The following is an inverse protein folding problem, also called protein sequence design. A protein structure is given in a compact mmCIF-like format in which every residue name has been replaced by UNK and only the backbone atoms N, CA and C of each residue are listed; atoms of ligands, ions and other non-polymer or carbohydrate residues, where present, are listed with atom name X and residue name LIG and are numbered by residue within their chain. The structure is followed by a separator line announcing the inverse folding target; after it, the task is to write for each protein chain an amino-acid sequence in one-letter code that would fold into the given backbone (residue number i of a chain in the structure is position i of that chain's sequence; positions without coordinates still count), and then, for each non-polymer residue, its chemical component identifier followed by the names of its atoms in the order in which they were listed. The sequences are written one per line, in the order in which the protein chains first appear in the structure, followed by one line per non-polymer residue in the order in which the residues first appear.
data_IF_367428237715
#
_entry.id   IF_367428237715
#
_cell.length_a   1.000
_cell.length_b   1.000
_cell.length_c   1.000
_cell.angle_alpha   90.00
_cell.angle_beta   90.00
_cell.angle_gamma   90.00
#
_symmetry.space_group_name_H-M   'P 1'
#
loop_
_entity.id
_entity.type
_entity.pdbx_description
1 polymer ?
#
# COMPACT_ATOMS: atom_id res chain seq x y z
N UNK A 1 -29.98 -18.52 48.66
CA UNK A 1 -29.51 -18.19 49.83
C UNK A 1 -28.69 -17.44 50.31
N UNK A 2 -27.53 -16.54 50.29
CA UNK A 2 -26.84 -15.81 50.11
C UNK A 2 -25.19 -16.17 48.94
N UNK A 3 -24.71 -14.64 48.88
CA UNK A 3 -24.38 -13.37 48.94
C UNK A 3 -24.13 -13.00 47.66
N UNK A 4 -24.45 -12.01 47.29
CA UNK A 4 -24.28 -10.16 47.24
C UNK A 4 -23.13 -9.98 47.86
N UNK A 5 -22.21 -9.29 47.08
CA UNK A 5 -21.21 -8.18 47.39
C UNK A 5 -20.10 -7.62 46.70
N UNK A 6 -20.05 -6.96 45.50
CA UNK A 6 -19.00 -5.74 45.57
C UNK A 6 -17.70 -5.75 45.39
N UNK A 7 -17.05 -5.43 44.57
CA UNK A 7 -16.95 -3.68 44.64
C UNK A 7 -16.57 -3.01 43.44
N UNK A 8 -16.55 -2.35 43.08
CA UNK A 8 -16.28 -1.45 41.55
C UNK A 8 -16.11 -0.32 42.38
N UNK A 9 -14.53 0.04 42.31
CA UNK A 9 -13.86 0.99 42.63
C UNK A 9 -12.81 1.39 41.87
N UNK A 10 -12.54 3.00 41.68
CA UNK A 10 -11.39 3.08 41.54
C UNK A 10 -10.08 3.18 40.01
N UNK A 11 -10.21 4.00 39.51
CA UNK A 11 -9.28 4.83 38.31
C UNK A 11 -9.86 6.17 37.24
N UNK A 12 -10.32 7.01 38.20
CA UNK A 12 -10.77 8.34 37.26
C UNK A 12 -9.75 9.05 37.85
N UNK A 13 -9.03 9.86 36.43
CA UNK A 13 -8.54 11.55 36.79
C UNK A 13 -6.92 11.56 36.75
N UNK A 14 -6.37 12.02 35.89
CA UNK A 14 -5.78 13.27 35.53
C UNK A 14 -5.67 13.29 34.25
N UNK A 15 -6.40 14.63 33.77
CA UNK A 15 -6.30 15.65 33.07
C UNK A 15 -5.51 16.74 32.96
N UNK A 16 -4.07 16.86 32.39
CA UNK A 16 -3.25 17.52 32.79
C UNK A 16 -3.17 18.56 31.52
N UNK A 17 -3.85 19.60 31.21
CA UNK A 17 -3.35 20.33 29.86
C UNK A 17 -2.41 21.37 30.40
N UNK A 18 -1.79 21.80 29.34
CA UNK A 18 -0.56 22.66 29.12
C UNK A 18 -0.25 22.68 27.88
N UNK A 19 -0.33 23.83 26.64
CA UNK A 19 -0.71 24.87 26.61
C UNK A 19 -0.68 25.56 25.14
N UNK A 20 -1.19 26.57 25.10
CA UNK A 20 -1.25 27.15 23.99
C UNK A 20 -0.25 28.43 23.49
N UNK A 21 0.01 28.72 21.97
CA UNK A 21 0.42 29.99 21.68
C UNK A 21 1.92 30.00 21.25
N UNK A 22 2.39 30.16 19.83
CA UNK A 22 2.13 31.02 18.89
C UNK A 22 2.77 30.84 17.77
N UNK A 23 2.01 30.92 16.87
CA UNK A 23 2.31 31.27 15.34
C UNK A 23 1.88 32.91 15.43
N UNK A 24 2.27 33.80 14.76
CA UNK A 24 2.00 34.03 13.13
C UNK A 24 3.45 34.96 13.25
N UNK A 25 4.02 34.69 12.32
CA UNK A 25 3.28 36.22 11.11
C UNK A 25 3.59 35.78 9.63
N UNK A 26 3.51 35.88 8.65
CA UNK A 26 3.68 36.23 6.80
C UNK A 26 3.53 37.70 6.84
N UNK A 27 5.02 38.06 6.37
CA UNK A 27 4.60 39.76 5.77
C UNK A 27 5.08 40.10 4.51
N UNK A 28 4.80 40.40 3.27
CA UNK A 28 5.53 40.74 2.46
C UNK A 28 6.83 42.00 2.46
N UNK A 29 7.70 41.67 1.60
CA UNK A 29 8.10 42.97 1.21
C UNK A 29 8.37 42.32 -0.62
N UNK A 30 7.71 42.83 -1.36
CA UNK A 30 8.09 43.29 -2.56
C UNK A 30 8.23 44.91 -2.86
N UNK A 31 9.20 45.59 -3.37
CA UNK A 31 9.57 46.56 -3.69
C UNK A 31 11.06 46.85 -3.92
N UNK A 32 11.94 47.45 -4.60
CA UNK A 32 11.37 47.91 -6.30
C UNK A 32 12.48 48.71 -7.01
N UNK A 33 12.40 48.85 -8.09
CA UNK A 33 13.44 49.80 -9.22
C UNK A 33 15.08 49.17 -9.30
N UNK A 34 15.50 49.68 -10.50
CA UNK A 34 15.06 50.15 -12.05
C UNK A 34 16.10 49.86 -13.12
N UNK A 35 16.37 50.72 -14.17
CA UNK A 35 16.26 49.87 -15.37
C UNK A 35 17.62 50.14 -15.98
N UNK A 36 17.85 50.13 -17.49
CA UNK A 36 18.86 50.44 -18.63
C UNK A 36 19.17 50.08 -19.84
N UNK A 37 18.50 50.82 -20.86
CA UNK A 37 18.19 50.76 -22.34
C UNK A 37 19.38 49.36 -23.05
N UNK A 38 18.70 49.08 -24.53
CA UNK A 38 19.49 49.34 -25.72
C UNK A 38 20.45 48.50 -25.54
N UNK A 39 19.95 47.81 -26.63
CA UNK A 39 21.15 47.62 -28.24
C UNK A 39 19.88 46.96 -29.43
N UNK A 40 19.55 47.72 -30.23
CA UNK A 40 19.13 47.57 -31.75
C UNK A 40 19.72 46.71 -32.45
N UNK A 41 19.96 45.62 -32.86
CA UNK A 41 20.48 44.88 -34.35
C UNK A 41 19.78 44.68 -35.42
N UNK A 42 20.09 44.77 -36.46
CA UNK A 42 19.85 45.52 -37.53
C UNK A 42 19.46 43.56 -38.62
N UNK A 43 18.48 43.33 -39.35
CA UNK A 43 18.46 42.53 -40.52
C UNK A 43 19.50 43.11 -41.75
N UNK A 44 19.78 41.86 -42.60
CA UNK A 44 19.15 41.63 -43.91
C UNK A 44 19.73 39.99 -44.26
N UNK A 45 19.79 39.71 -45.52
CA UNK A 45 18.63 38.40 -45.61
C UNK A 45 19.25 37.24 -46.31
N UNK A 46 18.70 36.02 -46.06
CA UNK A 46 18.02 34.74 -47.42
C UNK A 46 18.78 33.82 -47.13
N UNK A 47 18.31 32.64 -47.26
CA UNK A 47 18.93 31.57 -48.24
C UNK A 47 18.49 30.59 -47.55
N UNK A 48 18.07 29.67 -48.80
CA UNK A 48 17.41 28.91 -48.64
C UNK A 48 18.23 27.08 -48.75
N UNK A 49 17.74 26.53 -47.73
CA UNK A 49 17.85 24.75 -47.90
C UNK A 49 16.93 23.99 -47.09
N UNK A 50 16.10 23.23 -47.93
CA UNK A 50 15.00 22.45 -46.94
C UNK A 50 15.81 20.98 -46.20
N UNK A 51 15.85 21.12 -45.47
CA UNK A 51 16.50 19.69 -44.89
C UNK A 51 16.30 18.70 -44.11
N UNK A 52 15.61 17.75 -44.67
CA UNK A 52 14.52 16.35 -43.69
C UNK A 52 14.35 16.53 -42.41
N UNK A 53 13.19 16.09 -41.97
CA UNK A 53 12.45 16.19 -40.91
C UNK A 53 12.86 14.96 -40.62
N UNK A 54 13.39 14.25 -39.75
CA UNK A 54 13.74 13.21 -39.18
C UNK A 54 13.26 13.19 -37.57
N UNK A 55 12.12 13.34 -37.15
CA UNK A 55 11.48 13.42 -35.86
C UNK A 55 12.20 12.28 -35.23
N UNK A 56 13.27 12.34 -34.22
CA UNK A 56 13.20 11.54 -33.29
C UNK A 56 12.04 10.98 -32.51
N UNK A 57 11.26 9.67 -33.09
CA UNK A 57 10.18 9.24 -32.52
C UNK A 57 10.49 8.99 -31.15
N UNK A 58 10.47 9.99 -29.56
CA UNK A 58 10.79 9.51 -28.73
C UNK A 58 9.29 8.74 -28.41
N UNK A 59 9.88 7.36 -27.92
CA UNK A 59 8.60 6.39 -27.89
C UNK A 59 8.22 6.54 -26.41
N UNK A 60 7.26 7.18 -26.15
CA UNK A 60 6.72 7.19 -25.38
C UNK A 60 7.43 5.43 -24.07
N UNK A 61 7.26 5.66 -22.99
CA UNK A 61 7.68 4.04 -22.32
C UNK A 61 6.45 3.27 -22.41
N UNK A 62 6.77 2.18 -22.45
CA UNK A 62 5.39 1.54 -22.31
C UNK A 62 5.33 1.32 -20.94
N UNK A 63 4.16 1.80 -20.73
CA UNK A 63 3.35 1.92 -19.01
C UNK A 63 3.32 0.13 -19.30
N UNK A 64 3.63 -0.65 -18.47
CA UNK A 64 3.91 -2.31 -18.42
C UNK A 64 3.12 -1.90 -17.25
N UNK A 65 0.99 -2.66 -17.87
CA UNK A 65 0.13 -2.87 -16.63
C UNK A 65 0.44 -4.20 -16.05
N UNK A 66 1.53 -3.85 -15.05
CA UNK A 66 1.52 -4.98 -14.04
C UNK A 66 0.88 -5.46 -13.45
N UNK A 67 -0.38 -6.06 -13.62
CA UNK A 67 -1.11 -6.87 -13.60
C UNK A 67 -0.38 -8.30 -11.55
N UNK A 68 -0.85 -7.74 -11.07
CA UNK A 68 -0.32 -8.75 -10.06
C UNK A 68 -0.44 -10.38 -10.62
N UNK A 69 0.43 -10.99 -9.91
CA UNK A 69 1.11 -12.52 -10.92
C UNK A 69 0.04 -13.22 -9.62
N UNK A 70 -0.44 -12.97 -8.61
CA UNK A 70 -1.34 -13.40 -7.55
C UNK A 70 -2.52 -13.12 -7.81
N UNK A 71 -3.82 -13.53 -7.76
CA UNK A 71 -5.45 -12.81 -7.68
C UNK A 71 -5.47 -13.08 -5.84
N UNK A 72 -6.09 -11.89 -5.66
CA UNK A 72 -7.58 -12.54 -4.22
C UNK A 72 -8.52 -12.56 -4.23
N UNK A 73 -9.07 -13.68 -3.54
CA UNK A 73 -10.52 -13.28 -3.29
C UNK A 73 -10.75 -14.13 -1.79
N UNK A 74 -12.51 -13.93 -1.67
CA UNK A 74 -12.72 -14.52 -0.41
C UNK A 74 -12.12 -16.21 -0.94
N UNK A 75 -11.85 -17.08 0.47
CA UNK A 75 -11.50 -18.19 0.97
C UNK A 75 -12.82 -18.79 0.42
N UNK A 76 -12.87 -20.15 -0.19
CA UNK A 76 -13.78 -21.07 -0.39
C UNK A 76 -14.61 -21.81 0.82
N UNK A 77 -15.55 -21.74 1.48
CA UNK A 77 -16.32 -21.98 2.77
C UNK A 77 -15.79 -23.46 3.27
N UNK A 78 -15.42 -24.22 2.14
CA UNK A 78 -14.92 -25.74 2.52
C UNK A 78 -14.05 -25.30 2.84
N UNK A 79 -12.60 -24.67 2.38
CA UNK A 79 -11.62 -24.68 2.36
C UNK A 79 -10.53 -25.41 3.98
N UNK A 80 -11.36 -25.46 4.84
CA UNK A 80 -10.84 -26.22 6.28
C UNK A 80 -11.38 -27.46 6.54
N UNK A 81 -12.04 -28.03 5.28
CA UNK A 81 -12.42 -29.29 5.04
C UNK A 81 -11.21 -30.24 4.26
N UNK A 82 -10.44 -29.59 3.47
CA UNK A 82 -9.59 -29.79 2.70
C UNK A 82 -8.10 -29.11 2.56
N UNK A 83 -7.53 -29.09 4.09
CA UNK A 83 -6.36 -28.53 4.42
C UNK A 83 -5.10 -29.34 3.72
N UNK A 84 -5.05 -30.47 2.79
CA UNK A 84 -4.16 -30.56 2.23
C UNK A 84 -4.24 -30.06 0.69
N UNK A 85 -4.87 -29.19 0.16
CA UNK A 85 -5.00 -28.51 -0.98
C UNK A 85 -4.78 -27.44 -0.68
N UNK A 86 -4.20 -26.39 0.09
CA UNK A 86 -4.26 -25.15 0.38
C UNK A 86 -2.50 -25.09 1.08
N UNK A 87 -1.88 -23.87 1.36
CA UNK A 87 -1.57 -23.52 2.19
C UNK A 87 -2.30 -22.84 3.48
N UNK A 88 -2.08 -22.93 4.60
CA UNK A 88 -2.81 -22.56 5.81
C UNK A 88 -2.44 -21.37 6.69
N UNK A 89 -2.64 -20.40 6.92
CA UNK A 89 -2.06 -19.68 8.00
C UNK A 89 -3.57 -19.24 9.10
N UNK A 90 -3.24 -19.91 10.52
CA UNK A 90 -4.42 -19.54 11.27
C UNK A 90 -3.93 -18.29 11.93
N UNK A 91 -4.70 -17.49 11.40
CA UNK A 91 -4.95 -16.00 12.59
C UNK A 91 -5.68 -16.43 13.80
N UNK A 92 -5.38 -15.41 14.60
CA UNK A 92 -6.61 -15.32 16.22
C UNK A 92 -7.79 -15.33 15.71
N UNK A 93 -8.52 -16.17 15.57
CA UNK A 93 -10.68 -16.19 15.58
C UNK A 93 -10.80 -14.41 15.85
N UNK A 94 -11.13 -13.80 15.62
CA UNK A 94 -11.89 -12.81 15.61
C UNK A 94 -12.42 -12.14 14.72
N UNK A 95 -13.83 -11.89 15.76
CA UNK A 95 -15.15 -11.70 15.03
C UNK A 95 -15.55 -10.69 13.83
N UNK A 96 -13.92 -9.98 13.19
CA UNK A 96 -14.47 -8.63 12.31
C UNK A 96 -12.91 -9.19 11.17
N UNK A 97 -13.09 -10.41 11.10
CA UNK A 97 -12.09 -11.14 10.49
C UNK A 97 -12.85 -12.29 9.44
N UNK A 98 -12.11 -11.72 7.87
CA UNK A 98 -12.32 -12.60 7.18
C UNK A 98 -11.28 -13.74 6.51
N UNK A 99 -11.31 -14.55 5.88
CA UNK A 99 -11.03 -15.69 5.06
C UNK A 99 -10.42 -15.43 3.46
N UNK A 100 -9.29 -15.21 3.70
CA UNK A 100 -8.86 -14.73 1.95
C UNK A 100 -8.27 -16.19 1.42
N UNK A 101 -7.98 -15.87 0.00
CA UNK A 101 -7.17 -16.69 -0.85
C UNK A 101 -6.75 -16.24 -1.75
N UNK A 102 -5.11 -16.30 -1.83
CA UNK A 102 -4.35 -16.14 -2.55
C UNK A 102 -3.93 -17.12 -3.76
N UNK A 103 -4.38 -16.91 -5.08
CA UNK A 103 -3.69 -17.22 -5.89
C UNK A 103 -3.07 -17.06 -7.22
N UNK A 104 -1.55 -17.72 -7.17
CA UNK A 104 -0.88 -17.81 -8.00
C UNK A 104 -1.82 -18.27 -9.87
N UNK A 105 -1.01 -16.75 -10.75
CA UNK A 105 -1.56 -17.48 -11.97
C UNK A 105 -0.04 -18.04 -12.95
N UNK A 106 0.63 -18.76 -12.12
CA UNK A 106 1.75 -19.41 -12.30
C UNK A 106 2.77 -19.70 -10.93
N UNK A 107 4.25 -20.42 -11.25
CA UNK A 107 4.88 -20.29 -9.92
C UNK A 107 5.09 -18.95 -9.70
N UNK A 108 4.87 -19.13 -8.08
CA UNK A 108 6.11 -17.58 -7.35
C UNK A 108 6.77 -17.96 -6.67
N UNK A 109 7.71 -17.67 -5.98
CA UNK A 109 8.83 -17.69 -4.65
C UNK A 109 8.85 -17.24 -3.53
N UNK A 110 9.77 -17.74 -2.99
CA UNK A 110 10.32 -16.84 -1.61
C UNK A 110 8.82 -16.15 -0.84
N UNK A 111 7.53 -16.81 -1.37
CA UNK A 111 6.30 -16.00 -0.58
C UNK A 111 6.19 -15.86 0.81
N UNK A 112 5.85 -14.77 0.81
CA UNK A 112 5.49 -14.10 2.24
C UNK A 112 4.34 -13.52 2.26
N UNK A 113 3.91 -13.63 3.58
CA UNK A 113 2.60 -12.68 4.11
C UNK A 113 2.86 -12.28 5.18
N UNK A 114 2.50 -11.01 5.88
CA UNK A 114 3.31 -10.41 6.61
C UNK A 114 2.40 -9.22 7.07
N UNK A 115 2.61 -8.37 8.54
CA UNK A 115 1.65 -7.29 8.92
C UNK A 115 2.75 -6.06 8.99
N UNK A 116 1.99 -4.89 8.48
CA UNK A 116 3.29 -3.88 8.54
C UNK A 116 2.14 -2.47 9.72
N UNK A 117 3.00 -1.86 9.67
CA UNK A 117 2.98 -0.52 10.49
C UNK A 117 2.00 0.65 9.48
N UNK A 118 0.89 0.86 9.84
CA UNK A 118 0.29 1.45 9.10
C UNK A 118 0.01 3.45 9.27
N UNK A 119 0.41 3.43 10.57
CA UNK A 119 0.63 4.95 11.04
C UNK A 119 1.90 5.24 10.41
N UNK A 120 2.77 4.38 10.39
CA UNK A 120 4.06 4.65 9.56
C UNK A 120 3.69 4.66 7.99
N UNK A 121 3.07 4.59 7.47
CA UNK A 121 2.78 4.35 6.22
C UNK A 121 1.97 5.50 5.99
N UNK A 122 0.47 5.94 6.53
CA UNK A 122 0.00 6.83 6.46
C UNK A 122 0.68 8.35 6.84
N UNK A 123 0.98 8.30 8.08
CA UNK A 123 1.34 9.48 8.10
C UNK A 123 2.77 10.19 7.86
N UNK A 124 3.77 9.20 7.66
CA UNK A 124 5.60 9.34 7.55
C UNK A 124 5.47 8.80 6.19
N UNK A 125 4.79 8.34 5.16
CA UNK A 125 5.11 7.66 3.90
C UNK A 125 6.40 6.12 4.05
N UNK A 126 6.07 5.94 5.36
CA UNK A 126 7.44 4.76 5.68
C UNK A 126 6.83 3.74 5.86
N UNK A 127 6.98 2.32 4.67
CA UNK A 127 6.56 0.95 4.61
C UNK A 127 7.62 0.69 5.91
N UNK A 128 6.87 -0.03 6.89
CA UNK A 128 8.00 -0.92 7.67
C UNK A 128 6.79 -2.17 8.11
N UNK A 129 7.51 -3.16 7.45
CA UNK A 129 7.06 -4.93 7.88
C UNK A 129 7.51 -4.94 9.36
N UNK A 130 6.69 -5.22 9.76
CA UNK A 130 6.48 -5.35 11.67
C UNK A 130 6.55 -6.92 12.35
N UNK A 131 6.11 -8.14 11.14
CA UNK A 131 6.19 -8.96 12.05
C UNK A 131 5.75 -9.91 10.02
N UNK A 132 6.91 -11.05 9.81
CA UNK A 132 6.53 -11.86 9.00
C UNK A 132 5.79 -12.81 9.19
N UNK A 133 4.24 -13.47 8.69
CA UNK A 133 3.52 -14.18 9.95
C UNK A 133 3.12 -15.67 8.77
N UNK A 134 3.86 -15.52 7.94
CA UNK A 134 3.96 -16.79 6.99
C UNK A 134 4.74 -17.16 5.89
N UNK A 135 5.32 -17.66 5.43
CA UNK A 135 6.32 -18.29 4.43
C UNK A 135 6.24 -19.48 3.17
N UNK A 136 6.34 -19.45 2.26
CA UNK A 136 6.65 -20.70 1.53
C UNK A 136 7.55 -20.61 0.72
N UNK A 137 8.19 -21.24 0.51
CA UNK A 137 9.29 -21.35 -0.88
C UNK A 137 9.04 -21.11 -2.01
N UNK A 138 7.79 -21.67 -2.01
CA UNK A 138 6.98 -21.87 -3.36
C UNK A 138 5.36 -21.94 -3.14
N UNK A 139 4.73 -21.14 -4.37
CA UNK A 139 3.00 -21.03 -4.29
C UNK A 139 2.56 -21.27 -5.46
N UNK A 140 2.05 -22.22 -5.90
CA UNK A 140 1.01 -22.25 -6.94
C UNK A 140 -0.38 -22.50 -7.06
N UNK A 141 -0.69 -22.36 -8.59
CA UNK A 141 -2.32 -22.91 -8.86
C UNK A 141 -2.83 -23.37 -7.74
N UNK A 142 -2.42 -24.97 -7.65
CA UNK A 142 -3.01 -25.80 -7.36
C UNK A 142 -2.47 -26.05 -6.15
N UNK A 143 -1.93 -24.90 -5.33
CA UNK A 143 -1.27 -25.00 -4.01
C UNK A 143 -1.52 -23.63 -2.85
N UNK A 144 -2.76 -23.24 -3.26
CA UNK A 144 -3.31 -21.58 -3.19
C UNK A 144 -2.73 -21.36 -1.79
N UNK A 145 -2.82 -20.16 -1.11
CA UNK A 145 -2.20 -19.46 0.19
C UNK A 145 -3.98 -19.07 0.76
N UNK A 146 -4.38 -19.44 1.93
CA UNK A 146 -5.58 -19.29 3.04
C UNK A 146 -5.13 -18.49 4.02
N UNK A 147 -5.47 -17.94 4.41
CA UNK A 147 -5.15 -16.80 5.58
C UNK A 147 -6.63 -16.27 6.23
N UNK A 148 -6.79 -15.89 6.91
CA UNK A 148 -7.62 -14.73 7.76
C UNK A 148 -7.11 -13.52 7.95
N UNK A 149 -7.33 -12.47 7.33
CA UNK A 149 -6.69 -11.28 7.50
C UNK A 149 -8.06 -10.79 8.37
N UNK A 150 -8.02 -9.12 8.91
CA UNK A 150 -8.38 -8.74 10.00
C UNK A 150 -8.92 -7.63 9.14
N UNK A 151 -10.19 -6.90 9.32
CA UNK A 151 -10.69 -6.08 8.38
C UNK A 151 -11.32 -4.80 9.25
N UNK A 152 -11.70 -5.17 10.46
CA UNK A 152 -12.19 -3.50 10.94
C UNK A 152 -11.43 -2.50 11.50
N UNK A 153 -11.51 -1.47 10.77
CA UNK A 153 -11.67 0.15 11.31
C UNK A 153 -10.11 0.94 11.15
N UNK A 154 -9.78 1.96 11.42
CA UNK A 154 -8.65 2.70 11.78
C UNK A 154 -7.87 1.97 12.87
N UNK A 155 -7.18 1.21 12.91
CA UNK A 155 -5.96 0.65 13.50
C UNK A 155 -6.00 -0.86 13.98
N UNK A 156 -6.66 -2.06 13.11
CA UNK A 156 -5.76 -3.36 13.05
C UNK A 156 -4.58 -3.53 12.40
N UNK A 157 -3.91 -4.60 12.37
CA UNK A 157 -2.85 -4.82 11.69
C UNK A 157 -3.19 -4.92 10.43
N UNK A 158 -2.54 -3.98 9.29
CA UNK A 158 -2.57 -4.47 7.68
C UNK A 158 -1.73 -5.61 7.00
N UNK A 159 -2.14 -6.08 6.43
CA UNK A 159 -1.42 -7.18 5.72
C UNK A 159 -0.97 -6.82 4.41
N UNK A 160 0.22 -7.67 4.15
CA UNK A 160 0.65 -7.45 2.86
C UNK A 160 1.47 -8.85 2.37
N UNK A 161 1.92 -8.94 0.88
CA UNK A 161 2.25 -10.29 0.38
C UNK A 161 3.30 -9.70 -0.16
N UNK A 162 4.75 -10.44 -0.46
CA UNK A 162 5.60 -10.14 -1.02
C UNK A 162 6.18 -11.71 -1.41
N UNK A 163 6.72 -11.76 -2.72
CA UNK A 163 7.15 -12.95 -3.69
C UNK A 163 8.35 -12.67 -4.92
N UNK A 164 8.39 -13.75 -5.42
CA UNK A 164 9.49 -13.21 -6.64
C UNK A 164 8.61 -14.33 -7.73
N UNK A 165 8.30 -13.87 -9.00
CA UNK A 165 7.78 -14.21 -10.11
C UNK A 165 8.57 -15.34 -11.22
N UNK A 166 8.07 -16.03 -11.61
CA UNK A 166 8.81 -16.60 -12.60
C UNK A 166 10.63 -15.99 -13.29
N UNK A 167 10.13 -14.72 -13.68
CA UNK A 167 11.35 -13.94 -13.85
C UNK A 167 12.40 -13.36 -12.86
N UNK A 168 11.87 -13.74 -11.76
CA UNK A 168 12.60 -12.92 -10.68
C UNK A 168 12.82 -11.86 -10.00
N UNK A 169 11.62 -10.83 -10.54
CA UNK A 169 11.43 -10.07 -10.68
C UNK A 169 10.61 -9.80 -8.73
N UNK A 170 10.83 -9.48 -7.39
CA UNK A 170 10.38 -8.83 -6.44
C UNK A 170 9.59 -8.20 -6.65
N UNK A 171 8.16 -8.37 -6.27
CA UNK A 171 6.64 -7.95 -5.89
C UNK A 171 6.64 -7.97 -4.43
N UNK A 172 5.56 -6.74 -3.93
CA UNK A 172 5.42 -6.49 -2.76
C UNK A 172 4.26 -5.52 -2.80
N UNK A 173 2.84 -6.02 -2.24
CA UNK A 173 2.05 -5.64 -2.36
C UNK A 173 1.02 -5.55 -0.71
N UNK A 174 0.15 -4.11 -0.51
CA UNK A 174 -0.74 -4.40 0.52
C UNK A 174 -2.11 -5.34 0.06
N UNK A 175 -2.94 -5.72 0.94
CA UNK A 175 -4.49 -5.80 1.10
C UNK A 175 -5.20 -4.83 1.19
N UNK A 176 -5.95 -4.55 0.50
CA UNK A 176 -6.97 -3.52 0.47
C UNK A 176 -8.15 -4.20 0.04
N UNK A 177 -9.51 -3.66 0.83
CA UNK A 177 -10.79 -3.83 1.02
C UNK A 177 -11.31 -3.07 0.23
N UNK A 178 -11.97 -2.80 -0.71
CA UNK A 178 -12.38 -2.05 -1.63
C UNK A 178 -14.27 -1.58 -0.48
N UNK A 179 -14.51 -0.93 -0.24
CA UNK A 179 -15.79 -0.57 0.58
C UNK A 179 -16.58 -0.18 -0.38
N UNK A 180 -16.40 -0.32 -1.47
CA UNK A 180 -17.71 -0.15 -2.40
C UNK A 180 -18.53 -1.43 -3.37
N UNK A 181 -17.56 -2.38 -3.50
CA UNK A 181 -17.94 -3.62 -4.05
C UNK A 181 -17.49 -4.90 -3.10
N UNK A 182 -16.79 -4.82 -2.06
CA UNK A 182 -16.47 -5.70 -0.88
C UNK A 182 -15.36 -6.69 -1.36
N UNK A 183 -14.66 -6.29 -2.38
CA UNK A 183 -13.90 -6.99 -2.70
C UNK A 183 -12.56 -6.78 -2.46
N UNK A 184 -11.22 -7.78 -2.46
CA UNK A 184 -10.11 -7.67 -2.29
C UNK A 184 -9.42 -7.19 -2.89
N UNK A 185 -8.12 -6.17 -3.18
CA UNK A 185 -7.31 -5.60 -4.24
C UNK A 185 -5.77 -5.99 -3.35
N UNK A 186 -4.85 -6.35 -4.61
CA UNK A 186 -3.42 -6.22 -4.41
C UNK A 186 -2.62 -4.42 -4.83
N UNK A 187 -2.87 -4.04 -4.09
CA UNK A 187 -1.84 -2.35 -4.33
C UNK A 187 -0.57 -2.53 -4.08
N UNK A 188 0.01 -1.80 -5.04
CA UNK A 188 1.63 -1.52 -4.85
C UNK A 188 1.92 0.07 -4.23
N UNK A 189 2.98 0.03 -3.85
CA UNK A 189 2.89 1.55 -3.15
C UNK A 189 4.70 2.47 -3.12
#
# INVERSE_FOLDING_TARGET
MFKFIQLLTCGLLCISMCGCDKIPEISDEISQLQPTDAVVSTVPPEQKQAAVTETPVMQAPAVLDVQPHIDVAFAPEDYVLRPQDFEVHHFVQTEYGADVMFTPRGEVRNFRYFAFDNERLFNYNEFIIVEVLFTAPVLTQDKPFVTRIYIEGYGGPYHGISYEDAAGIYHEYIIYESGEDGHYYLADF
#
